data_IF_336380513564
#
_entry.id   IF_336380513564
#
_cell.length_a   1.000
_cell.length_b   1.000
_cell.length_c   1.000
_cell.angle_alpha   90.00
_cell.angle_beta   90.00
_cell.angle_gamma   90.00
#
_symmetry.space_group_name_H-M   'P 1'
#
loop_
_entity.id
_entity.type
_entity.pdbx_description
1 polymer ?
#
# COMPACT_ATOMS: atom_id res chain seq x y z
N UNK A 1 49.54 4.28 -63.01
CA UNK A 1 50.04 3.56 -61.74
C UNK A 1 50.20 4.85 -60.72
N UNK A 2 49.08 5.06 -60.03
CA UNK A 2 49.12 6.07 -58.53
C UNK A 2 47.58 5.47 -58.14
N UNK A 3 47.89 4.70 -57.20
CA UNK A 3 46.77 4.44 -55.92
C UNK A 3 45.54 5.77 -55.36
N UNK A 4 44.28 5.84 -55.30
CA UNK A 4 44.05 7.10 -54.44
C UNK A 4 42.71 5.74 -54.02
N UNK A 5 42.34 6.49 -52.58
CA UNK A 5 41.88 5.75 -51.91
C UNK A 5 40.24 5.65 -51.54
N UNK A 6 39.68 5.00 -51.15
CA UNK A 6 38.06 4.55 -50.59
C UNK A 6 38.46 5.74 -49.71
N UNK A 7 37.35 6.15 -49.38
CA UNK A 7 36.47 6.99 -48.07
C UNK A 7 35.25 6.27 -48.18
N UNK A 8 35.10 5.64 -46.93
CA UNK A 8 34.00 5.13 -46.14
C UNK A 8 33.64 6.19 -45.17
N UNK A 9 32.33 6.96 -45.66
CA UNK A 9 31.84 7.86 -44.38
C UNK A 9 31.30 6.60 -43.56
N UNK A 10 31.76 6.67 -42.44
CA UNK A 10 31.59 5.64 -41.37
C UNK A 10 30.87 7.12 -40.48
N UNK A 11 29.24 7.16 -40.82
CA UNK A 11 28.43 7.86 -39.87
C UNK A 11 28.27 7.07 -38.52
N UNK A 12 28.71 7.30 -37.63
CA UNK A 12 28.47 7.03 -36.44
C UNK A 12 27.26 7.43 -35.82
N UNK A 13 26.68 6.76 -35.75
CA UNK A 13 25.57 6.99 -35.04
C UNK A 13 25.74 6.87 -33.69
N UNK A 14 25.89 7.62 -32.96
CA UNK A 14 25.81 7.99 -31.28
C UNK A 14 24.81 7.32 -30.59
N UNK A 15 23.83 6.53 -30.74
CA UNK A 15 22.98 5.79 -29.56
C UNK A 15 23.51 6.28 -28.16
N UNK A 16 23.28 7.48 -27.61
CA UNK A 16 23.19 7.60 -26.14
C UNK A 16 21.87 7.06 -25.65
N UNK A 17 22.21 5.70 -24.94
CA UNK A 17 21.38 4.68 -24.48
C UNK A 17 21.68 5.36 -22.95
N UNK A 18 20.65 6.37 -22.94
CA UNK A 18 20.64 6.96 -21.66
C UNK A 18 19.44 5.87 -21.16
N UNK A 19 20.07 5.51 -19.84
CA UNK A 19 19.33 4.37 -18.99
C UNK A 19 18.66 5.74 -17.97
N UNK A 20 17.30 5.38 -18.31
CA UNK A 20 16.45 5.73 -16.89
C UNK A 20 16.89 5.46 -15.76
N UNK A 21 17.32 5.86 -14.93
CA UNK A 21 17.78 5.78 -13.80
C UNK A 21 16.76 6.10 -13.06
N UNK A 22 16.20 4.72 -12.22
CA UNK A 22 14.73 5.84 -11.29
C UNK A 22 15.32 6.77 -10.75
N UNK A 23 14.43 7.92 -10.42
CA UNK A 23 14.68 9.22 -9.92
C UNK A 23 14.74 8.94 -8.57
N UNK A 24 15.29 8.64 -7.30
CA UNK A 24 15.15 9.12 -6.03
C UNK A 24 14.19 10.05 -5.92
N UNK A 25 13.61 9.50 -4.52
CA UNK A 25 12.56 9.86 -4.07
C UNK A 25 12.27 9.98 -2.53
N UNK A 26 11.64 11.00 -2.33
CA UNK A 26 11.72 11.47 -0.60
C UNK A 26 10.19 12.46 0.00
N UNK A 27 9.79 12.02 1.34
CA UNK A 27 9.34 12.78 1.72
C UNK A 27 9.60 14.18 2.17
N UNK A 28 8.84 15.13 1.81
CA UNK A 28 9.03 16.29 2.27
C UNK A 28 7.30 17.38 2.97
N UNK A 29 8.18 17.75 3.87
CA UNK A 29 6.97 18.70 4.66
C UNK A 29 6.77 19.99 4.59
N UNK A 30 5.40 20.56 3.91
CA UNK A 30 5.29 21.95 4.67
C UNK A 30 5.12 21.96 6.11
N UNK A 31 5.42 22.97 6.47
CA UNK A 31 4.96 23.29 8.13
C UNK A 31 4.13 24.52 7.90
N UNK A 32 2.80 24.09 8.81
CA UNK A 32 1.62 25.19 8.70
C UNK A 32 1.65 25.64 7.29
N UNK A 33 1.37 25.04 6.19
CA UNK A 33 1.25 25.08 4.83
C UNK A 33 -0.35 25.73 4.78
N UNK A 34 0.11 27.71 4.29
CA UNK A 34 -1.38 28.62 4.08
C UNK A 34 -2.09 27.42 3.15
N UNK A 35 -3.23 28.34 2.63
CA UNK A 35 -4.23 28.41 1.63
C UNK A 35 -4.03 28.02 0.19
N UNK A 36 -2.97 29.09 -0.14
CA UNK A 36 -2.35 28.87 -1.14
C UNK A 36 -1.68 27.54 -1.94
N UNK A 37 -0.52 27.20 -0.95
CA UNK A 37 -0.32 25.80 -0.97
C UNK A 37 -0.94 24.55 -0.62
N UNK A 38 -2.04 24.82 -0.36
CA UNK A 38 -3.23 23.92 -0.15
C UNK A 38 -3.82 23.62 -1.30
N UNK A 39 -4.32 24.48 -1.76
CA UNK A 39 -5.39 24.46 -2.85
C UNK A 39 -3.82 24.20 -4.11
N UNK A 40 -3.19 24.51 -4.26
CA UNK A 40 -1.76 24.05 -5.02
C UNK A 40 -1.83 22.67 -5.30
N UNK A 41 -1.63 22.15 -4.32
CA UNK A 41 -1.26 20.59 -4.10
C UNK A 41 -2.46 19.63 -3.86
N UNK A 42 -3.93 19.96 -3.83
CA UNK A 42 -5.16 19.24 -3.73
C UNK A 42 -5.64 18.74 -5.42
N UNK A 43 -5.11 19.80 -6.40
CA UNK A 43 -5.60 19.24 -7.51
C UNK A 43 -4.27 19.07 -8.27
N UNK A 44 -3.32 18.16 -7.98
CA UNK A 44 -2.19 17.66 -8.60
C UNK A 44 -2.13 16.02 -8.51
N UNK A 45 -1.24 15.89 -9.39
CA UNK A 45 -0.54 14.55 -9.55
C UNK A 45 0.40 14.00 -8.51
N UNK A 46 0.88 15.22 -7.06
CA UNK A 46 1.29 14.61 -6.60
C UNK A 46 0.70 13.83 -5.52
N UNK A 47 1.59 12.59 -4.80
CA UNK A 47 1.26 11.86 -4.06
C UNK A 47 1.13 12.58 -2.79
N UNK A 48 -0.29 12.72 -1.91
CA UNK A 48 0.04 13.16 -0.37
C UNK A 48 0.10 11.88 0.63
N UNK A 49 1.25 12.10 1.01
CA UNK A 49 1.63 11.16 2.19
C UNK A 49 0.70 11.45 3.32
N UNK A 50 0.60 12.49 4.31
CA UNK A 50 -0.16 12.93 5.18
C UNK A 50 -0.31 14.18 5.38
N UNK A 51 -1.35 14.48 6.18
CA UNK A 51 -1.67 15.84 6.18
C UNK A 51 -2.18 16.09 7.89
N UNK A 52 -2.21 17.04 8.03
CA UNK A 52 -2.50 17.40 9.54
C UNK A 52 -3.13 19.18 9.59
N UNK A 53 -4.07 19.40 9.40
CA UNK A 53 -4.94 20.74 9.52
C UNK A 53 -4.15 21.72 10.29
N UNK A 54 -3.51 22.64 9.58
CA UNK A 54 -2.95 23.85 10.28
C UNK A 54 -1.85 23.46 11.39
N UNK A 55 -1.01 21.96 10.84
CA UNK A 55 0.13 21.54 11.10
C UNK A 55 1.17 21.82 10.66
N UNK A 56 0.55 20.33 9.20
CA UNK A 56 1.70 19.88 7.99
C UNK A 56 0.78 19.53 6.58
N UNK A 57 1.86 19.71 6.12
CA UNK A 57 1.38 18.66 4.47
C UNK A 57 2.54 18.09 4.06
N UNK A 58 2.59 16.43 4.24
CA UNK A 58 3.53 15.81 3.66
C UNK A 58 3.21 15.25 2.08
N UNK A 59 4.43 15.59 1.50
CA UNK A 59 4.33 15.13 0.07
C UNK A 59 5.32 13.93 -0.76
N UNK A 60 5.26 13.01 -1.25
CA UNK A 60 6.46 12.09 -1.92
C UNK A 60 6.51 12.92 -3.10
N UNK A 61 7.47 12.84 -3.08
CA UNK A 61 8.69 14.00 -4.51
C UNK A 61 9.65 13.22 -4.80
N UNK A 62 10.01 13.10 -6.42
CA UNK A 62 11.02 12.83 -6.80
C UNK A 62 11.85 14.00 -6.49
N UNK A 63 13.27 13.64 -6.64
CA UNK A 63 14.30 15.01 -6.84
C UNK A 63 14.11 16.15 -7.74
N UNK A 64 13.71 15.92 -8.57
CA UNK A 64 13.79 16.93 -9.63
C UNK A 64 12.49 17.72 -8.94
N UNK A 65 11.17 17.06 -8.60
CA UNK A 65 10.71 18.14 -7.61
C UNK A 65 10.80 18.46 -6.75
N UNK A 66 11.28 18.28 -5.97
CA UNK A 66 12.13 18.85 -5.22
C UNK A 66 12.64 20.04 -5.15
N UNK A 67 13.36 19.73 -6.22
CA UNK A 67 14.39 21.07 -6.88
C UNK A 67 13.45 21.94 -7.54
N UNK A 68 12.56 21.76 -8.31
CA UNK A 68 11.78 22.69 -8.84
C UNK A 68 11.00 22.81 -7.76
N UNK A 69 10.33 22.54 -6.59
CA UNK A 69 9.65 23.33 -4.95
C UNK A 69 10.53 24.33 -4.66
N UNK A 70 12.19 24.29 -4.55
CA UNK A 70 13.03 24.97 -3.59
C UNK A 70 12.82 26.53 -4.96
N UNK A 71 13.41 26.10 -6.68
CA UNK A 71 13.21 27.32 -7.06
C UNK A 71 11.85 28.13 -7.25
N UNK A 72 10.78 27.28 -7.25
CA UNK A 72 9.48 28.12 -7.16
C UNK A 72 9.34 29.02 -6.10
N UNK A 73 10.67 29.02 -4.69
CA UNK A 73 10.22 29.51 -3.72
C UNK A 73 9.94 28.81 -2.25
N UNK A 74 9.32 27.59 -2.31
CA UNK A 74 8.78 26.99 -1.63
C UNK A 74 9.31 26.47 -0.02
N UNK A 75 8.88 26.62 1.17
CA UNK A 75 9.86 26.54 2.24
C UNK A 75 9.54 25.08 2.54
N UNK A 76 10.50 23.70 2.43
CA UNK A 76 9.93 22.24 2.53
C UNK A 76 11.07 21.67 3.23
N UNK A 77 10.73 20.93 4.16
CA UNK A 77 11.59 20.07 5.17
C UNK A 77 11.48 18.37 4.24
N UNK A 78 12.82 17.97 4.39
CA UNK A 78 12.42 16.28 4.04
C UNK A 78 12.84 16.26 5.26
N UNK A 79 11.81 15.18 5.40
CA UNK A 79 11.60 14.00 6.83
C UNK A 79 11.41 12.78 6.58
N UNK A 80 11.67 12.02 5.13
CA UNK A 80 12.54 10.88 5.21
C UNK A 80 12.82 10.64 3.87
N UNK A 81 14.39 10.06 3.75
CA UNK A 81 14.36 9.92 2.32
C UNK A 81 14.15 8.10 1.66
N UNK A 82 14.33 8.26 0.34
CA UNK A 82 14.23 6.61 0.04
C UNK A 82 15.32 5.80 0.83
N UNK A 83 16.50 6.12 0.66
CA UNK A 83 17.12 5.61 1.22
C UNK A 83 17.34 5.25 3.02
N UNK A 84 16.58 5.85 3.67
CA UNK A 84 16.25 5.76 5.29
C UNK A 84 15.39 4.50 5.60
N UNK A 85 14.11 4.47 4.26
CA UNK A 85 12.96 4.11 4.13
C UNK A 85 13.32 2.44 3.64
N UNK A 86 14.53 2.75 2.64
CA UNK A 86 15.08 1.09 2.39
C UNK A 86 15.79 0.14 3.85
N UNK A 87 16.44 1.40 4.34
CA UNK A 87 17.02 0.94 5.39
C UNK A 87 15.96 0.26 6.78
N UNK A 88 15.11 0.99 7.02
CA UNK A 88 14.07 0.13 7.24
C UNK A 88 13.03 -0.40 7.36
N UNK A 89 13.11 -0.76 6.17
CA UNK A 89 12.67 -2.29 5.70
C UNK A 89 13.63 -3.25 5.55
N UNK A 90 14.74 -3.13 5.42
CA UNK A 90 15.86 -4.40 5.18
C UNK A 90 16.01 -4.93 3.48
N UNK A 91 16.59 -6.15 3.30
CA UNK A 91 16.08 -6.47 2.34
C UNK A 91 15.11 -7.68 2.46
N UNK A 92 14.15 -7.32 2.78
CA UNK A 92 12.98 -8.05 2.82
C UNK A 92 11.49 -7.32 1.77
N UNK A 93 10.82 -8.07 1.47
CA UNK A 93 9.64 -7.60 0.62
C UNK A 93 8.66 -7.82 1.74
N UNK A 94 8.60 -8.71 2.82
CA UNK A 94 7.48 -9.13 3.82
C UNK A 94 7.83 -8.28 4.65
N UNK A 95 6.93 -7.19 5.29
CA UNK A 95 7.08 -6.31 6.34
C UNK A 95 6.88 -7.51 7.95
N UNK A 96 8.49 -7.49 8.53
CA UNK A 96 8.33 -8.80 9.67
C UNK A 96 7.39 -8.08 10.82
N UNK A 97 6.02 -8.94 11.16
CA UNK A 97 5.32 -9.06 12.38
C UNK A 97 3.78 -8.11 11.56
N UNK A 98 3.60 -8.25 10.25
CA UNK A 98 2.71 -7.67 9.21
C UNK A 98 2.73 -9.39 8.52
N UNK A 99 1.09 -9.66 8.66
CA UNK A 99 0.62 -10.83 7.55
C UNK A 99 0.95 -10.21 5.94
N UNK A 100 1.52 -11.06 5.38
CA UNK A 100 0.76 -11.46 3.75
C UNK A 100 -0.28 -11.72 3.68
N UNK A 101 -0.89 -11.93 2.29
CA UNK A 101 -2.38 -12.19 2.16
C UNK A 101 -2.72 -13.64 2.19
N UNK A 102 -1.50 -14.38 1.97
CA UNK A 102 -1.60 -16.02 2.07
C UNK A 102 -1.51 -16.55 4.03
N UNK A 103 -0.64 -15.96 4.18
CA UNK A 103 -1.07 -16.39 6.02
C UNK A 103 -2.33 -15.18 5.92
N UNK A 104 -2.85 -14.53 6.22
CA UNK A 104 -4.09 -13.74 6.65
C UNK A 104 -4.90 -14.83 6.10
N UNK A 105 -5.32 -15.52 4.98
CA UNK A 105 -6.25 -16.41 4.54
C UNK A 105 -5.87 -18.10 5.20
N UNK A 106 -4.89 -18.13 5.38
CA UNK A 106 -4.37 -19.19 6.24
C UNK A 106 -4.97 -19.26 7.76
N UNK A 107 -4.69 -18.04 8.20
CA UNK A 107 -5.09 -18.03 9.41
C UNK A 107 -7.02 -17.44 9.75
N UNK A 108 -7.09 -17.42 8.89
CA UNK A 108 -8.86 -17.18 8.89
C UNK A 108 -9.35 -19.02 8.62
N UNK A 109 -8.74 -19.32 8.18
CA UNK A 109 -9.46 -20.68 7.63
C UNK A 109 -9.30 -21.18 8.73
N UNK A 110 -8.02 -21.21 9.40
CA UNK A 110 -7.99 -22.02 10.40
C UNK A 110 -8.79 -21.57 12.19
N UNK A 111 -9.20 -20.26 11.66
CA UNK A 111 -10.15 -20.25 13.17
C UNK A 111 -11.72 -20.51 12.45
N UNK A 112 -11.81 -20.67 11.33
CA UNK A 112 -13.22 -21.11 11.51
C UNK A 112 -13.12 -22.06 11.68
N UNK A 113 -11.97 -23.43 10.99
CA UNK A 113 -11.88 -24.68 11.47
C UNK A 113 -11.61 -24.42 13.17
N UNK A 114 -10.90 -24.26 13.85
CA UNK A 114 -11.20 -24.05 15.45
C UNK A 114 -12.10 -23.74 16.16
N UNK A 115 -13.22 -22.45 15.53
CA UNK A 115 -14.15 -22.23 16.27
C UNK A 115 -15.56 -22.28 15.37
N UNK A 116 -15.60 -23.64 14.97
CA UNK A 116 -16.69 -23.80 13.57
C UNK A 116 -18.00 -22.99 14.22
N UNK A 117 -18.56 -23.30 15.29
CA UNK A 117 -19.87 -23.13 16.15
C UNK A 117 -20.30 -21.31 16.00
N UNK A 118 -19.14 -20.60 16.12
CA UNK A 118 -19.28 -18.96 16.15
C UNK A 118 -18.24 -18.31 15.14
N UNK A 119 -17.97 -18.88 14.28
CA UNK A 119 -17.17 -17.88 13.25
C UNK A 119 -17.16 -19.04 11.86
N UNK A 120 -17.72 -18.09 10.71
CA UNK A 120 -17.87 -18.39 9.73
C UNK A 120 -16.89 -17.43 8.22
N UNK A 121 -16.50 -18.10 7.63
CA UNK A 121 -15.32 -17.56 6.61
C UNK A 121 -16.44 -17.43 5.14
N UNK A 122 -16.48 -16.17 4.63
CA UNK A 122 -17.12 -15.93 3.43
C UNK A 122 -15.75 -15.54 2.68
N UNK A 123 -16.21 -15.56 1.08
CA UNK A 123 -16.09 -15.28 -0.08
C UNK A 123 -16.43 -14.37 -0.27
N UNK A 124 -16.54 -12.82 -0.42
CA UNK A 124 -17.40 -11.64 -0.77
C UNK A 124 -17.06 -11.21 -2.22
N UNK A 125 -15.91 -11.51 -2.56
CA UNK A 125 -15.73 -11.14 -4.10
C UNK A 125 -14.48 -11.21 -4.85
N UNK A 126 -14.15 -10.40 -5.74
CA UNK A 126 -12.90 -10.37 -6.55
C UNK A 126 -11.88 -9.27 -5.99
N UNK A 127 -10.85 -9.42 -5.64
CA UNK A 127 -10.28 -8.06 -5.90
C UNK A 127 -9.88 -7.59 -7.57
N UNK A 128 -9.89 -6.14 -8.06
CA UNK A 128 -9.22 -5.66 -8.67
C UNK A 128 -8.16 -6.48 -9.76
N UNK A 129 -7.48 -6.56 -8.86
CA UNK A 129 -5.99 -7.48 -9.07
C UNK A 129 -6.33 -8.75 -9.73
N UNK A 130 -7.06 -9.53 -9.12
CA UNK A 130 -7.90 -10.44 -9.64
C UNK A 130 -8.29 -10.34 -10.63
N UNK A 131 -9.66 -9.78 -11.20
CA UNK A 131 -9.88 -9.42 -12.38
C UNK A 131 -8.54 -9.08 -12.99
N UNK A 132 -7.81 -8.32 -13.14
CA UNK A 132 -7.42 -8.09 -14.05
C UNK A 132 -5.76 -9.11 -14.67
N UNK A 133 -5.68 -10.16 -13.30
CA UNK A 133 -5.01 -10.98 -13.86
C UNK A 133 -5.97 -12.40 -14.64
N UNK A 134 -7.06 -12.44 -14.50
CA UNK A 134 -7.68 -13.51 -15.16
C UNK A 134 -8.09 -12.68 -16.65
N UNK A 135 -8.26 -11.06 -16.67
CA UNK A 135 -8.27 -10.74 -18.24
C UNK A 135 -6.58 -11.15 -18.60
N UNK A 136 -5.59 -11.58 -18.12
CA UNK A 136 -4.55 -11.89 -18.91
C UNK A 136 -3.23 -10.94 -18.51
N UNK A 137 -3.62 -10.02 -17.83
CA UNK A 137 -2.71 -8.73 -17.87
C UNK A 137 -1.76 -9.67 -16.51
N UNK A 138 -0.30 -10.03 -16.83
CA UNK A 138 0.53 -10.74 -16.31
C UNK A 138 1.32 -9.67 -15.23
N UNK A 139 0.91 -8.29 -15.29
CA UNK A 139 1.58 -7.55 -13.99
C UNK A 139 0.55 -7.87 -12.49
N UNK A 140 -0.54 -8.43 -12.83
CA UNK A 140 -1.61 -8.65 -11.63
C UNK A 140 -1.56 -10.05 -10.89
N UNK A 141 -0.48 -11.09 -11.54
CA UNK A 141 -1.01 -12.42 -11.64
C UNK A 141 -0.51 -12.82 -10.23
N UNK A 142 0.78 -11.83 -9.16
CA UNK A 142 0.98 -11.96 -8.17
C UNK A 142 -0.39 -11.41 -7.03
N UNK A 143 -0.76 -10.82 -7.46
CA UNK A 143 -2.48 -10.13 -6.82
C UNK A 143 -3.94 -10.87 -6.81
N UNK A 144 -3.99 -12.07 -7.21
CA UNK A 144 -4.90 -12.84 -7.80
C UNK A 144 -5.82 -13.45 -6.24
N UNK A 145 -5.89 -11.98 -5.58
CA UNK A 145 -6.60 -12.10 -4.55
C UNK A 145 -8.16 -12.36 -4.48
N UNK A 146 -8.93 -12.97 -3.60
CA UNK A 146 -10.31 -12.88 -2.76
C UNK A 146 -10.40 -11.72 -1.98
N UNK A 147 -11.22 -11.47 -1.91
CA UNK A 147 -12.35 -10.48 -0.76
C UNK A 147 -12.87 -11.23 0.59
N UNK A 148 -12.26 -11.70 1.76
CA UNK A 148 -12.10 -12.71 2.77
C UNK A 148 -13.40 -11.78 3.91
N UNK A 149 -14.38 -12.12 4.36
CA UNK A 149 -15.50 -11.78 5.43
C UNK A 149 -15.18 -12.76 6.49
N UNK A 150 -14.94 -12.94 7.79
CA UNK A 150 -15.28 -13.41 8.89
C UNK A 150 -16.46 -12.92 9.89
N UNK A 151 -17.37 -13.86 9.69
CA UNK A 151 -18.40 -13.88 10.47
C UNK A 151 -18.44 -14.03 11.79
N UNK A 152 -18.73 -13.25 12.99
CA UNK A 152 -18.91 -13.80 14.29
C UNK A 152 -19.86 -13.88 15.06
N UNK A 153 -20.44 -15.03 15.41
CA UNK A 153 -22.04 -14.77 16.03
C UNK A 153 -21.69 -15.89 16.61
N UNK A 154 -22.76 -15.98 17.95
CA UNK A 154 -22.99 -17.22 19.03
C UNK A 154 -24.00 -18.19 18.03
N UNK A 155 -24.99 -17.61 16.91
CA UNK A 155 -25.66 -18.40 16.36
C UNK A 155 -25.12 -18.19 14.73
N UNK A 156 -23.92 -18.77 14.33
CA UNK A 156 -22.96 -18.05 13.15
C UNK A 156 -23.55 -18.80 12.08
N UNK A 157 -24.41 -19.47 11.71
CA UNK A 157 -25.65 -20.67 10.90
C UNK A 157 -26.55 -19.18 10.24
N UNK A 158 -27.05 -18.59 11.09
CA UNK A 158 -28.46 -18.08 11.23
C UNK A 158 -28.28 -16.38 10.90
N UNK A 159 -29.02 -16.15 10.45
CA UNK A 159 -29.49 -14.50 10.13
C UNK A 159 -30.14 -13.57 11.23
N UNK A 160 -29.53 -13.37 12.56
CA UNK A 160 -30.55 -12.67 13.60
C UNK A 160 -31.06 -11.42 13.25
N UNK A 161 -32.37 -10.87 14.07
CA UNK A 161 -32.41 -9.54 14.01
C UNK A 161 -31.67 -9.09 14.83
N UNK A 162 -30.43 -8.19 14.98
CA UNK A 162 -29.47 -8.37 15.91
C UNK A 162 -28.54 -7.25 15.63
N UNK A 163 -28.08 -6.37 15.66
CA UNK A 163 -27.62 -4.93 15.90
C UNK A 163 -25.66 -5.87 15.23
N UNK A 164 -25.34 -5.87 14.30
CA UNK A 164 -23.69 -5.82 13.88
C UNK A 164 -22.93 -4.80 13.97
N UNK A 165 -21.92 -4.93 14.23
CA UNK A 165 -20.48 -4.66 13.98
C UNK A 165 -19.91 -4.45 13.02
N UNK A 166 -18.82 -3.74 12.20
CA UNK A 166 -18.64 -4.42 11.12
C UNK A 166 -17.26 -3.54 11.13
N UNK A 167 -15.94 -4.57 11.01
CA UNK A 167 -14.31 -3.90 10.89
C UNK A 167 -13.88 -4.50 9.40
N UNK A 168 -13.39 -3.19 9.01
CA UNK A 168 -12.65 -3.14 7.93
C UNK A 168 -10.86 -2.93 8.25
N UNK A 169 -10.11 -3.18 6.94
CA UNK A 169 -8.87 -2.77 7.11
C UNK A 169 -8.68 -2.91 6.16
N UNK A 170 -7.48 -2.47 5.41
CA UNK A 170 -6.97 -2.32 4.48
C UNK A 170 -7.44 -1.57 3.23
N UNK A 171 -8.33 -0.45 3.71
CA UNK A 171 -9.00 0.35 2.55
C UNK A 171 -7.89 1.39 2.05
N UNK A 172 -6.54 1.57 2.53
CA UNK A 172 -5.52 1.77 1.97
C UNK A 172 -4.34 0.55 2.25
N UNK A 173 -3.81 0.17 1.11
CA UNK A 173 -2.76 -0.42 0.60
C UNK A 173 -1.73 -0.32 1.71
N UNK A 174 -1.35 0.82 1.76
CA UNK A 174 -0.08 1.16 2.79
C UNK A 174 0.12 1.45 4.52
N UNK A 175 -1.43 0.64 4.58
CA UNK A 175 -1.33 1.18 6.18
C UNK A 175 -1.58 -0.10 6.68
N UNK A 176 -0.82 -1.40 6.66
CA UNK A 176 -0.71 -2.48 7.24
C UNK A 176 -1.33 -2.93 8.43
N UNK A 177 -0.61 -1.88 9.44
CA UNK A 177 -1.16 -2.16 10.96
C UNK A 177 -2.43 -1.96 11.01
N UNK A 178 -3.84 -1.42 9.85
CA UNK A 178 -4.97 -1.95 10.07
C UNK A 178 -5.68 -3.33 10.17
N UNK A 179 -4.91 -4.08 9.38
CA UNK A 179 -5.11 -5.30 9.23
C UNK A 179 -5.24 -6.03 10.51
N UNK A 180 -3.48 -5.63 11.12
CA UNK A 180 -3.27 -6.11 12.42
C UNK A 180 -3.96 -6.01 13.83
N UNK A 181 -4.66 -4.83 13.63
CA UNK A 181 -5.42 -4.38 14.85
C UNK A 181 -6.88 -5.32 14.41
N UNK A 182 -7.22 -5.65 13.07
CA UNK A 182 -8.49 -6.27 13.29
C UNK A 182 -8.60 -7.43 13.58
N UNK A 183 -7.20 -8.00 13.12
CA UNK A 183 -6.81 -9.61 13.44
C UNK A 183 -6.67 -9.93 15.15
N UNK A 184 -6.52 -9.06 15.74
CA UNK A 184 -6.22 -8.79 17.25
C UNK A 184 -7.33 -8.86 17.39
N UNK A 185 -9.04 -7.81 17.56
CA UNK A 185 -9.72 -7.60 17.92
C UNK A 185 -10.75 -9.04 17.34
N UNK A 186 -10.72 -9.72 16.45
CA UNK A 186 -10.93 -11.15 15.68
C UNK A 186 -10.53 -12.05 17.06
N UNK A 187 -9.43 -12.10 17.27
CA UNK A 187 -8.65 -13.64 18.28
C UNK A 187 -8.97 -12.71 19.88
N UNK A 188 -9.36 -11.83 19.78
CA UNK A 188 -9.66 -11.26 21.60
C UNK A 188 -10.74 -11.32 21.60
N UNK A 189 -12.16 -11.53 21.17
CA UNK A 189 -13.40 -11.97 21.05
C UNK A 189 -13.25 -13.37 20.83
N UNK A 190 -12.76 -14.10 20.14
CA UNK A 190 -13.13 -15.52 19.51
C UNK A 190 -12.25 -16.49 20.93
N UNK A 191 -11.33 -15.95 21.60
CA UNK A 191 -10.25 -16.53 22.65
C UNK A 191 -10.61 -16.48 23.86
N UNK A 192 -11.87 -15.31 24.22
CA UNK A 192 -12.96 -15.23 25.50
C UNK A 192 -14.00 -15.50 25.36
N UNK A 193 -14.76 -15.79 24.26
CA UNK A 193 -16.05 -15.89 24.09
C UNK A 193 -16.10 -17.00 25.18
N UNK A 194 -17.09 -17.19 26.11
CA UNK A 194 -18.04 -18.08 26.97
C UNK A 194 -16.98 -18.25 28.00
N UNK A 195 -16.37 -17.38 28.60
CA UNK A 195 -15.13 -17.17 29.80
C UNK A 195 -15.13 -16.03 30.39
N UNK A 196 -15.41 -14.30 29.27
CA UNK A 196 -15.14 -13.29 29.93
C UNK A 196 -16.85 -12.63 29.90
N UNK A 197 -17.74 -12.28 30.52
CA UNK A 197 -19.12 -11.95 30.65
C UNK A 197 -18.83 -10.45 30.25
N UNK A 198 -18.15 -10.03 29.90
CA UNK A 198 -18.08 -8.81 29.02
C UNK A 198 -18.40 -8.86 27.21
N UNK A 199 -17.65 -10.27 27.36
CA UNK A 199 -17.88 -10.59 25.39
C UNK A 199 -18.92 -11.54 25.61
N UNK A 200 -19.55 -12.24 26.28
CA UNK A 200 -20.58 -13.17 26.26
C UNK A 200 -21.90 -12.86 26.63
#
# INVERSE_FOLDING_TARGET
>A
MKLILSRILIAGLGMILSSLVAEERMVVRFVDPDKTVLTEFNETDYDIAAFKPGEFLDLVVSKSQYEELLTRGFHITVTQTEDQLRQNLGDVRDLYGYRNYDELLEDLQEIELQYPDICKLYDIGNTRGKEYSMEGNSYYNDYNHEIWAMKVSDNVEEEEDEPSVFYMAEHHAREPISLEVNMYVLNHIISNYGSDPTIT
#
